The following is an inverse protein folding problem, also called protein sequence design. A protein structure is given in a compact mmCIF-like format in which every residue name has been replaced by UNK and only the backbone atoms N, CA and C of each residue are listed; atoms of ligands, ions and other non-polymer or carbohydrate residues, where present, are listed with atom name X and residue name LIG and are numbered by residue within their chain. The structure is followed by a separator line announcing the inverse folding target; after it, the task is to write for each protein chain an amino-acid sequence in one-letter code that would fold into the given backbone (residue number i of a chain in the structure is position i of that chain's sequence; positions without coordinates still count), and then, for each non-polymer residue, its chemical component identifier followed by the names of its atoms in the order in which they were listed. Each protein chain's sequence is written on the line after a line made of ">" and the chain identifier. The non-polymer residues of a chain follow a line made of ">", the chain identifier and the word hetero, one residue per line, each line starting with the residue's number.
data_IF_741876964901
#
_entry.id   IF_741876964901
#
_cell.length_a   1.000
_cell.length_b   1.000
_cell.length_c   1.000
_cell.angle_alpha   90.00
_cell.angle_beta   90.00
_cell.angle_gamma   90.00
#
_symmetry.space_group_name_H-M   'P 1'
#
loop_
_entity.id
_entity.type
_entity.pdbx_description
1 polymer ?
#
# COMPACT_ATOMS: atom_id res chain seq x y z
N UNK A 1 31.49 -12.87 4.57
CA UNK A 1 30.35 -12.99 3.30
C UNK A 1 30.26 -12.07 2.73
N UNK A 2 30.71 -11.30 1.90
CA UNK A 2 30.57 -9.98 0.78
C UNK A 2 28.99 -9.69 0.78
N UNK A 3 28.27 -8.97 1.13
CA UNK A 3 26.53 -8.63 0.96
C UNK A 3 26.64 -7.89 0.03
N UNK A 4 26.12 -8.48 -1.09
CA UNK A 4 25.77 -7.99 -2.26
C UNK A 4 24.76 -7.12 -2.12
N UNK A 5 24.79 -5.67 -1.65
CA UNK A 5 23.79 -4.34 -1.94
C UNK A 5 22.98 -4.76 -3.09
N UNK A 6 21.60 -4.85 -3.11
CA UNK A 6 21.01 -4.94 -4.45
C UNK A 6 20.61 -3.69 -4.91
N UNK A 7 21.28 -2.61 -4.31
CA UNK A 7 21.17 -1.18 -5.34
C UNK A 7 22.19 -1.20 -6.28
N UNK A 8 23.60 -2.76 -6.31
CA UNK A 8 24.62 -2.57 -7.35
C UNK A 8 24.30 -3.63 -8.00
N UNK A 9 23.34 -4.28 -8.86
CA UNK A 9 22.86 -4.79 -10.07
C UNK A 9 24.13 -4.93 -11.07
N UNK A 10 25.97 -4.15 -10.95
CA UNK A 10 26.64 -3.93 -11.71
C UNK A 10 26.63 -4.76 -13.21
N UNK A 11 25.47 -4.22 -13.69
CA UNK A 11 25.58 -4.68 -15.64
C UNK A 11 26.82 -4.94 -15.96
N UNK A 12 27.81 -4.45 -15.21
CA UNK A 12 29.64 -4.08 -16.04
C UNK A 12 29.81 -5.31 -16.85
N UNK A 13 29.79 -6.49 -17.05
CA UNK A 13 29.67 -7.90 -17.08
C UNK A 13 28.97 -8.72 -18.61
N UNK A 14 27.98 -7.63 -18.78
CA UNK A 14 26.28 -8.08 -19.71
C UNK A 14 27.17 -7.10 -20.69
N UNK A 15 27.34 -7.63 -22.11
CA UNK A 15 27.70 -7.35 -23.18
C UNK A 15 26.40 -6.58 -23.97
N UNK A 16 26.61 -5.30 -24.73
CA UNK A 16 25.84 -4.16 -25.02
C UNK A 16 24.21 -5.00 -25.01
N UNK A 17 23.87 -4.66 -23.76
CA UNK A 17 21.91 -4.59 -22.91
C UNK A 17 22.14 -3.21 -23.52
N UNK A 18 21.07 -3.17 -24.34
CA UNK A 18 20.20 -2.17 -24.94
C UNK A 18 19.82 -0.86 -23.79
N UNK A 19 19.47 0.15 -24.15
CA UNK A 19 18.54 0.69 -23.07
C UNK A 19 17.48 0.73 -22.37
N UNK A 20 16.49 0.14 -23.20
CA UNK A 20 15.24 0.13 -22.99
C UNK A 20 15.57 -0.95 -21.83
N UNK A 21 16.10 -2.51 -22.42
CA UNK A 21 16.05 -3.83 -21.42
C UNK A 21 16.70 -3.05 -19.96
N UNK A 22 18.03 -2.35 -20.20
CA UNK A 22 18.84 -2.00 -19.28
C UNK A 22 17.53 -1.64 -18.10
N UNK A 23 16.89 -0.52 -18.61
CA UNK A 23 15.91 0.55 -18.02
C UNK A 23 14.69 -0.40 -17.33
N UNK A 24 14.06 -1.42 -18.25
CA UNK A 24 13.01 -2.49 -17.36
C UNK A 24 13.80 -3.26 -16.24
N UNK A 25 14.53 -4.15 -16.52
CA UNK A 25 15.35 -4.96 -15.41
C UNK A 25 15.50 -4.06 -14.63
N UNK A 26 16.30 -2.17 -14.01
CA UNK A 26 16.36 -2.14 -13.10
C UNK A 26 14.83 -1.80 -12.69
N UNK A 27 13.58 -1.73 -13.03
CA UNK A 27 12.05 -1.50 -12.33
C UNK A 27 12.10 -3.26 -11.84
N UNK A 28 12.36 -4.02 -12.32
CA UNK A 28 12.09 -5.72 -12.08
C UNK A 28 12.98 -5.37 -10.78
N UNK A 29 14.51 -4.84 -10.54
CA UNK A 29 14.99 -4.79 -9.68
C UNK A 29 14.60 -4.02 -8.20
N UNK A 30 13.90 -2.74 -8.78
CA UNK A 30 12.89 -2.11 -7.97
C UNK A 30 12.07 -3.17 -7.15
N UNK A 31 11.24 -3.75 -7.96
CA UNK A 31 10.27 -4.92 -7.51
C UNK A 31 10.45 -5.38 -6.82
N UNK A 32 11.38 -6.16 -7.13
CA UNK A 32 12.36 -7.26 -6.03
C UNK A 32 12.67 -7.16 -4.66
N UNK A 33 13.20 -5.74 -4.80
CA UNK A 33 13.94 -5.34 -3.54
C UNK A 33 12.91 -5.88 -1.92
N UNK A 34 13.65 -5.28 -1.31
CA UNK A 34 12.82 -5.45 0.22
C UNK A 34 12.06 -4.27 0.05
N UNK A 35 12.29 -2.95 -0.51
CA UNK A 35 10.99 -1.46 -0.35
C UNK A 35 9.89 -1.84 -1.40
N UNK A 36 10.43 -3.00 -2.30
CA UNK A 36 9.85 -2.70 -3.54
C UNK A 36 8.02 -3.20 -3.90
N UNK A 37 8.13 -3.09 -2.89
CA UNK A 37 6.30 -3.19 -2.62
C UNK A 37 5.83 -1.75 -2.45
N UNK A 38 6.71 -1.06 -1.66
CA UNK A 38 6.13 0.71 -1.46
C UNK A 38 6.81 1.43 -2.91
N UNK A 39 8.02 1.01 -3.62
CA UNK A 39 7.89 1.90 -4.32
C UNK A 39 7.17 1.32 -5.78
N UNK A 40 7.23 0.54 -5.92
CA UNK A 40 5.96 -0.09 -6.86
C UNK A 40 4.58 0.19 -6.87
N UNK A 41 4.48 0.17 -5.56
CA UNK A 41 2.70 1.13 -5.35
C UNK A 41 2.76 2.45 -5.54
N UNK A 42 3.39 2.82 -4.96
CA UNK A 42 3.93 4.65 -5.27
C UNK A 42 4.06 4.96 -6.92
N UNK A 43 4.54 4.18 -7.28
CA UNK A 43 4.53 4.04 -8.97
C UNK A 43 3.23 4.18 -9.43
N UNK A 44 2.58 2.73 -9.55
CA UNK A 44 1.47 2.69 -9.77
C UNK A 44 0.10 3.62 -9.69
N UNK A 45 -0.08 3.82 -8.47
CA UNK A 45 -0.88 4.94 -7.67
C UNK A 45 -0.42 6.12 -8.63
N UNK A 46 0.44 6.90 -8.34
CA UNK A 46 0.98 7.92 -8.88
C UNK A 46 0.85 7.92 -10.60
N UNK A 47 1.08 6.78 -11.27
CA UNK A 47 0.79 6.70 -12.25
C UNK A 47 -0.41 6.72 -13.25
N UNK A 48 -1.22 6.08 -12.27
CA UNK A 48 -2.89 5.30 -12.32
C UNK A 48 -3.62 6.62 -12.52
N UNK A 49 -3.34 7.66 -10.90
CA UNK A 49 -3.60 8.94 -10.66
C UNK A 49 -3.61 9.98 -11.96
N UNK A 50 -1.99 9.84 -12.09
CA UNK A 50 -1.52 11.59 -12.96
C UNK A 50 -1.74 11.50 -14.24
N UNK A 51 -1.74 9.85 -15.17
CA UNK A 51 -2.00 9.66 -16.17
C UNK A 51 -3.76 10.05 -16.81
N UNK A 52 -4.38 9.58 -16.55
CA UNK A 52 -6.04 9.95 -17.13
C UNK A 52 -6.29 11.68 -16.38
N UNK A 53 -5.56 11.98 -15.34
CA UNK A 53 -5.49 13.33 -15.03
C UNK A 53 -5.31 14.56 -16.04
N UNK A 54 -3.50 14.04 -16.48
CA UNK A 54 -3.06 14.48 -17.87
C UNK A 54 -4.28 14.86 -18.64
N UNK A 55 -4.50 13.89 -18.71
CA UNK A 55 -5.67 14.09 -20.43
C UNK A 55 -6.48 14.71 -20.03
N UNK A 56 -7.62 14.79 -18.38
CA UNK A 56 -8.67 15.33 -18.66
C UNK A 56 -8.91 16.26 -17.64
N UNK A 57 -7.61 16.98 -17.45
CA UNK A 57 -7.92 18.24 -16.33
C UNK A 57 -8.42 19.73 -16.81
N UNK A 58 -8.93 20.51 -16.14
CA UNK A 58 -9.53 21.29 -16.78
C UNK A 58 -8.90 22.66 -16.75
N UNK A 59 -7.92 22.34 -15.96
CA UNK A 59 -6.32 23.80 -16.51
C UNK A 59 -5.03 23.56 -15.35
N UNK A 60 -3.70 23.82 -15.50
CA UNK A 60 -2.79 23.82 -15.37
C UNK A 60 -2.29 23.52 -13.82
N UNK A 61 -3.12 24.39 -12.77
CA UNK A 61 -3.82 24.60 -11.81
C UNK A 61 -4.23 23.76 -11.13
N UNK A 62 -5.44 23.27 -11.53
CA UNK A 62 -6.32 21.81 -11.13
C UNK A 62 -5.11 20.55 -11.36
N UNK A 63 -4.62 20.81 -12.16
CA UNK A 63 -3.61 19.27 -12.68
C UNK A 63 -2.77 19.31 -11.71
N UNK A 64 -1.83 20.35 -11.17
CA UNK A 64 -0.98 20.56 -10.24
C UNK A 64 -1.40 20.49 -8.61
N UNK A 65 -2.72 21.11 -8.10
CA UNK A 65 -3.16 20.76 -7.08
C UNK A 65 -3.50 18.94 -6.53
N UNK A 66 -4.65 19.08 -7.30
CA UNK A 66 -4.78 17.61 -7.42
C UNK A 66 -3.63 16.45 -7.20
N UNK A 67 -2.64 16.98 -8.10
CA UNK A 67 -2.02 15.87 -7.82
C UNK A 67 -0.57 16.22 -6.92
N UNK A 68 -0.55 17.40 -6.46
CA UNK A 68 0.44 17.37 -4.79
C UNK A 68 -0.51 16.77 -4.11
N UNK A 69 -1.40 16.77 -4.10
CA UNK A 69 -2.39 16.06 -2.95
C UNK A 69 -2.45 14.41 -2.49
N UNK A 70 -2.88 14.20 -3.90
CA UNK A 70 -2.28 12.59 -4.02
C UNK A 70 -0.73 12.15 -4.09
N UNK A 71 0.08 12.91 -4.49
CA UNK A 71 1.32 12.42 -4.26
C UNK A 71 1.84 12.35 -2.82
N UNK A 72 1.28 13.55 -2.13
CA UNK A 72 1.30 13.53 -0.58
C UNK A 72 0.67 12.25 -0.10
N UNK A 73 -0.49 12.38 -0.25
CA UNK A 73 -1.18 11.30 0.38
C UNK A 73 -0.30 9.76 0.01
N UNK A 74 0.24 9.50 -1.16
CA UNK A 74 0.65 8.12 -1.87
C UNK A 74 2.06 7.97 -0.76
N UNK A 75 2.93 9.29 -1.12
CA UNK A 75 4.23 9.43 0.12
C UNK A 75 4.18 8.72 1.45
N UNK A 76 2.76 9.52 2.16
CA UNK A 76 2.67 8.77 3.47
C UNK A 76 2.23 7.45 3.57
N UNK A 77 1.35 6.90 2.41
CA UNK A 77 1.17 6.01 2.79
C UNK A 77 2.51 4.76 2.58
N UNK A 78 2.75 4.92 1.09
CA UNK A 78 3.89 4.23 1.07
C UNK A 78 5.48 4.21 1.88
N UNK A 79 5.98 5.37 2.45
CA UNK A 79 7.26 5.70 2.72
C UNK A 79 7.34 5.98 4.44
N UNK A 80 6.18 6.52 4.40
CA UNK A 80 5.96 7.34 6.31
C UNK A 80 6.22 6.14 7.40
N UNK A 81 5.63 4.80 6.61
CA UNK A 81 5.53 3.75 7.72
C UNK A 81 6.88 3.13 8.55
N UNK A 82 7.79 3.27 6.66
CA UNK A 82 9.05 2.67 7.43
C UNK A 82 10.28 4.11 7.87
N UNK A 83 9.76 5.36 7.60
CA UNK A 83 10.91 6.18 7.91
C UNK A 83 10.34 6.21 9.24
N UNK A 84 8.99 6.27 9.84
CA UNK A 84 8.78 6.52 11.40
C UNK A 84 9.57 5.26 11.91
N UNK A 85 8.82 3.93 11.63
CA UNK A 85 9.69 2.84 12.11
C UNK A 85 11.25 3.02 12.31
N UNK A 86 11.64 3.06 10.76
CA UNK A 86 13.21 3.23 11.50
C UNK A 86 14.01 3.89 11.83
N UNK A 87 13.45 5.20 11.31
CA UNK A 87 14.06 6.61 12.05
C UNK A 87 14.14 6.77 12.94
N UNK A 88 12.62 7.40 13.77
CA UNK A 88 12.10 6.82 15.34
C UNK A 88 12.13 5.76 16.14
N UNK A 89 10.99 5.47 15.53
CA UNK A 89 10.44 4.32 16.87
C UNK A 89 11.27 2.83 17.30
N UNK A 90 12.31 2.62 16.17
CA UNK A 90 13.02 1.90 15.90
C UNK A 90 14.14 1.94 17.27
N UNK A 91 14.84 3.50 17.06
CA UNK A 91 15.77 4.29 18.18
C UNK A 91 15.28 3.88 19.73
N UNK A 92 13.79 4.52 19.86
CA UNK A 92 12.86 4.18 20.58
C UNK A 92 13.42 3.33 21.39
N UNK A 93 12.57 1.92 20.77
CA UNK A 93 12.00 1.04 21.11
C UNK A 93 13.46 -0.34 21.28
N UNK A 94 14.07 0.13 20.65
CA UNK A 94 15.38 -0.85 20.72
C UNK A 94 16.59 -0.69 21.31
N UNK A 95 16.48 0.10 22.49
CA UNK A 95 18.01 0.81 22.86
C UNK A 95 18.17 -0.04 24.35
N UNK A 96 17.12 -0.83 24.65
CA UNK A 96 17.64 -1.54 25.64
C UNK A 96 18.19 -3.22 25.30
N UNK A 97 17.90 -3.08 23.68
CA UNK A 97 17.97 -5.02 23.25
C UNK A 97 19.48 -4.78 23.20
N UNK A 98 20.23 -5.85 23.41
CA UNK A 98 21.38 -6.16 23.34
C UNK A 98 21.90 -6.20 21.15
N UNK A 99 23.13 -6.16 20.63
CA UNK A 99 23.28 -5.90 19.44
C UNK A 99 23.14 -6.76 18.43
N UNK A 100 23.02 -7.72 19.01
CA UNK A 100 22.80 -9.45 18.21
C UNK A 100 21.34 -9.32 17.91
N UNK A 101 20.17 -8.86 18.81
CA UNK A 101 19.04 -8.66 18.65
C UNK A 101 18.63 -7.48 17.63
N UNK A 102 19.35 -6.26 17.95
CA UNK A 102 19.10 -5.23 17.17
C UNK A 102 18.65 -4.99 16.04
N UNK A 103 20.16 -6.06 15.41
CA UNK A 103 20.21 -6.91 13.95
C UNK A 103 18.89 -7.78 13.06
N UNK A 104 18.26 -8.18 14.25
CA UNK A 104 17.11 -8.76 13.52
C UNK A 104 15.64 -8.45 13.71
N UNK A 105 16.04 -7.13 14.24
CA UNK A 105 14.36 -6.42 14.37
C UNK A 105 13.85 -6.44 12.98
N UNK A 106 14.58 -6.37 11.78
CA UNK A 106 13.76 -6.28 10.44
C UNK A 106 13.38 -7.70 10.17
N UNK A 107 13.54 -8.84 10.60
CA UNK A 107 13.69 -10.23 10.38
C UNK A 107 12.00 -10.20 10.64
N UNK A 108 10.84 -11.02 9.93
CA UNK A 108 9.44 -11.44 10.12
C UNK A 108 9.61 -12.07 11.11
N UNK A 109 8.45 -11.85 12.00
CA UNK A 109 8.06 -12.07 13.29
C UNK A 109 7.95 -13.86 12.98
N UNK A 110 6.87 -14.10 11.58
CA UNK A 110 6.85 -15.78 10.98
C UNK A 110 8.37 -15.87 10.74
N UNK A 111 9.30 -15.57 10.58
CA UNK A 111 10.84 -16.06 10.54
C UNK A 111 11.60 -16.69 12.09
N UNK A 112 11.40 -16.02 12.71
CA UNK A 112 11.77 -15.30 14.15
C UNK A 112 11.14 -16.59 14.85
N UNK A 113 9.68 -17.15 14.44
CA UNK A 113 9.01 -17.99 15.16
C UNK A 113 9.22 -19.05 14.57
N UNK A 114 10.14 -19.34 13.39
CA UNK A 114 10.24 -20.84 12.89
C UNK A 114 11.51 -21.21 13.07
N UNK A 115 12.35 -20.32 13.68
CA UNK A 115 14.20 -20.57 13.76
C UNK A 115 14.19 -21.11 15.63
N UNK A 116 13.22 -20.83 16.16
CA UNK A 116 12.46 -21.64 17.38
C UNK A 116 13.35 -21.50 18.53
N UNK A 117 13.88 -19.86 18.65
CA UNK A 117 14.96 -19.27 19.32
C UNK A 117 13.76 -18.77 20.39
N UNK A 118 13.31 -19.70 21.37
CA UNK A 118 12.40 -19.03 22.53
C UNK A 118 12.93 -18.10 23.40
N UNK A 119 14.20 -17.77 23.93
CA UNK A 119 14.59 -17.06 24.84
C UNK A 119 14.84 -15.56 23.88
N UNK A 120 15.35 -15.52 22.94
CA UNK A 120 15.29 -14.32 21.59
C UNK A 120 14.24 -14.05 21.82
N UNK A 121 13.11 -14.41 21.46
CA UNK A 121 11.63 -14.54 20.71
C UNK A 121 11.06 -13.50 22.02
N UNK A 122 11.13 -13.91 22.82
CA UNK A 122 10.62 -13.69 24.40
C UNK A 122 10.90 -11.87 24.34
N UNK A 123 11.95 -11.42 23.88
CA UNK A 123 13.04 -9.91 24.32
C UNK A 123 12.37 -9.55 22.96
N UNK A 124 12.24 -10.03 21.27
CA UNK A 124 12.45 -9.31 20.42
C UNK A 124 10.65 -9.28 19.48
N UNK A 125 9.89 -10.19 19.98
CA UNK A 125 8.54 -9.77 19.60
C UNK A 125 7.88 -8.76 20.42
N UNK A 126 7.69 -8.44 21.80
CA UNK A 126 7.41 -7.45 21.88
C UNK A 126 8.16 -5.22 21.44
N UNK A 127 8.72 -5.75 21.42
CA UNK A 127 9.42 -4.67 20.72
C UNK A 127 9.19 -4.26 19.17
N UNK A 128 9.28 -5.57 18.61
CA UNK A 128 8.38 -5.45 16.98
C UNK A 128 7.39 -5.20 17.18
N UNK A 129 6.47 -5.62 17.65
CA UNK A 129 5.11 -5.15 18.12
C UNK A 129 4.25 -3.95 18.62
N UNK A 130 5.70 -2.92 19.43
CA UNK A 130 5.62 -1.81 19.65
C UNK A 130 5.81 -1.09 18.87
N UNK A 131 6.31 -1.74 17.76
CA UNK A 131 7.16 -0.54 16.36
C UNK A 131 6.06 -0.44 15.58
N UNK A 132 5.13 -1.81 15.07
CA UNK A 132 4.10 -2.27 14.27
C UNK A 132 2.84 -1.11 15.00
N UNK A 133 2.77 -0.90 16.37
CA UNK A 133 1.42 -0.46 16.99
C UNK A 133 1.45 1.26 16.60
N UNK A 134 3.02 1.93 17.22
CA UNK A 134 3.10 3.09 16.53
C UNK A 134 3.25 3.69 15.62
N UNK A 135 3.37 2.59 14.34
CA UNK A 135 3.53 2.92 12.84
C UNK A 135 1.81 2.91 12.43
N UNK A 136 1.07 2.44 13.50
CA UNK A 136 -0.25 2.64 13.33
C UNK A 136 -0.69 4.25 12.78
N UNK A 137 0.03 5.13 13.72
CA UNK A 137 -0.30 6.41 13.14
C UNK A 137 -0.58 6.59 11.81
N UNK A 138 0.09 6.39 10.80
CA UNK A 138 -0.22 6.21 9.50
C UNK A 138 -1.31 6.08 9.18
N UNK A 139 -2.01 4.52 9.24
CA UNK A 139 -3.43 4.52 9.01
C UNK A 139 -4.49 4.70 9.62
N UNK A 140 -4.56 5.52 10.62
CA UNK A 140 -5.04 6.90 11.63
C UNK A 140 -5.15 8.37 10.83
N UNK A 141 -3.79 8.56 10.80
CA UNK A 141 -4.20 10.16 9.92
C UNK A 141 -4.75 9.69 8.87
N UNK A 142 -4.62 8.39 7.97
CA UNK A 142 -5.29 8.51 6.51
C UNK A 142 -6.91 8.49 6.62
N UNK A 143 -7.08 7.75 7.84
CA UNK A 143 -8.73 7.93 8.37
C UNK A 143 -9.41 9.03 8.54
N UNK A 144 -8.17 9.83 9.33
CA UNK A 144 -8.35 11.61 9.73
C UNK A 144 -8.45 12.45 8.67
N UNK A 145 -7.61 11.82 7.78
CA UNK A 145 -7.51 13.08 6.52
C UNK A 145 -9.09 13.46 5.64
N UNK A 146 -9.50 12.18 5.76
CA UNK A 146 -11.12 12.23 5.10
C UNK A 146 -11.69 12.83 5.64
N UNK A 147 -11.94 13.35 7.27
CA UNK A 147 -12.73 14.02 7.75
C UNK A 147 -11.85 15.80 8.05
N UNK A 148 -10.63 16.42 7.94
CA UNK A 148 -10.24 17.48 7.53
C UNK A 148 -10.16 17.94 6.42
N UNK A 149 -10.22 17.30 5.25
CA UNK A 149 -10.88 17.52 3.64
C UNK A 149 -12.19 17.90 4.14
N UNK A 150 -12.82 17.10 4.56
CA UNK A 150 -14.45 17.77 4.87
C UNK A 150 -14.34 19.28 5.48
N UNK A 151 -13.46 19.06 6.89
CA UNK A 151 -13.07 20.53 7.78
C UNK A 151 -12.88 21.81 6.57
N UNK A 152 -11.63 21.41 5.84
CA UNK A 152 -11.37 22.29 4.55
C UNK A 152 -12.44 22.56 3.78
N UNK A 153 -12.93 22.05 3.41
CA UNK A 153 -14.37 21.77 2.43
C UNK A 153 -15.27 23.05 2.85
N UNK A 154 -15.80 22.99 4.18
CA UNK A 154 -16.87 23.96 5.39
C UNK A 154 -15.79 25.32 5.07
N UNK A 155 -14.49 25.18 5.57
CA UNK A 155 -14.18 26.31 5.85
C UNK A 155 -13.28 27.43 4.57
N UNK A 156 -13.28 26.73 3.36
CA UNK A 156 -12.93 27.49 2.42
C UNK A 156 -14.12 27.80 1.42
N UNK A 157 -14.87 27.01 1.79
CA UNK A 157 -16.13 26.65 0.69
C UNK A 157 -17.12 27.22 0.91
N UNK A 158 -17.34 27.21 2.81
CA UNK A 158 -18.66 27.81 3.86
C UNK A 158 -19.81 26.36 3.29
N UNK A 159 -19.57 25.44 2.36
CA UNK A 159 -20.28 24.23 2.41
C UNK A 159 -20.12 23.13 2.56
N UNK A 160 -20.96 22.29 3.30
CA UNK A 160 -21.05 21.25 3.54
C UNK A 160 -21.40 19.68 2.37
N UNK A 161 -21.96 20.69 1.31
CA UNK A 161 -22.05 19.41 -0.19
C UNK A 161 -20.94 19.89 -0.89
N UNK A 162 -20.66 18.62 -1.50
CA UNK A 162 -20.05 18.99 -3.00
C UNK A 162 -20.63 19.73 -4.17
N UNK A 163 -21.79 18.93 -4.27
CA UNK A 163 -23.08 19.13 -5.31
C UNK A 163 -22.83 20.71 -5.59
N UNK A 164 -22.81 21.72 -4.55
CA UNK A 164 -22.70 22.69 -4.96
C UNK A 164 -21.32 23.52 -5.24
N UNK A 165 -20.21 22.72 -4.70
CA UNK A 165 -18.59 23.21 -5.39
C UNK A 165 -18.62 23.13 -7.28
N UNK A 166 -19.68 22.87 -7.87
CA UNK A 166 -19.68 22.21 -9.13
C UNK A 166 -19.92 23.42 -10.49
N UNK A 167 -20.64 24.21 -9.26
CA UNK A 167 -21.36 25.96 -10.02
C UNK A 167 -22.49 25.07 -10.88
N UNK A 168 -23.38 25.43 -10.40
CA UNK A 168 -24.52 25.30 -11.56
C UNK A 168 -26.16 25.89 -10.95
N UNK A 169 -26.15 26.48 -9.40
CA UNK A 169 -26.74 27.04 -8.87
C UNK A 169 -26.62 28.42 -8.84
N UNK A 170 -26.86 29.81 -8.80
CA UNK A 170 -26.94 30.61 -9.01
C UNK A 170 -27.31 31.12 -7.19
N UNK A 171 -28.33 30.44 -6.82
CA UNK A 171 -28.64 30.81 -5.38
C UNK A 171 -28.54 30.16 -3.95
N UNK A 172 -27.43 30.87 -3.61
CA UNK A 172 -26.64 29.63 -2.11
C UNK A 172 -27.44 29.74 -0.91
N UNK A 173 -28.03 28.76 -1.35
CA UNK A 173 -28.89 28.44 0.26
C UNK A 173 -27.84 27.77 0.71
N UNK A 174 -27.03 28.32 1.92
CA UNK A 174 -26.20 28.11 3.35
C UNK A 174 -27.37 26.59 3.68
N UNK A 175 -27.49 25.40 3.97
CA UNK A 175 -27.71 24.55 4.90
C UNK A 175 -26.73 24.76 6.13
N UNK A 176 -26.42 25.38 7.11
CA UNK A 176 -26.43 25.77 8.26
C UNK A 176 -26.45 24.62 9.02
N UNK A 177 -27.41 23.30 9.36
CA UNK A 177 -27.58 22.02 9.99
C UNK A 177 -26.40 21.11 9.55
N UNK A 178 -26.79 20.53 7.54
CA UNK A 178 -25.97 20.13 6.68
C UNK A 178 -23.82 20.40 7.77
N UNK A 179 -23.88 21.72 7.44
CA UNK A 179 -22.55 22.42 7.80
C UNK A 179 -22.21 22.04 9.44
N UNK A 180 -22.95 22.25 10.19
CA UNK A 180 -23.08 21.32 11.95
C UNK A 180 -22.62 20.17 11.62
N UNK A 181 -23.59 19.97 10.71
CA UNK A 181 -23.62 17.90 11.23
C UNK A 181 -22.06 17.34 10.71
N UNK A 182 -21.49 18.15 9.56
CA UNK A 182 -19.92 17.38 8.92
C UNK A 182 -18.80 17.99 9.99
N UNK A 183 -19.09 19.12 10.74
CA UNK A 183 -18.56 19.70 11.19
C UNK A 183 -18.20 19.15 12.91
N UNK A 184 -19.33 18.57 13.19
CA UNK A 184 -19.36 18.00 14.53
C UNK A 184 -18.86 16.81 14.63
N UNK A 185 -19.33 15.89 13.27
CA UNK A 185 -18.78 14.62 12.78
C UNK A 185 -17.07 14.81 12.03
N UNK A 186 -16.64 15.31 11.95
CA UNK A 186 -15.22 15.48 11.99
C UNK A 186 -14.66 16.02 12.91
N UNK A 187 -15.31 16.93 14.00
CA UNK A 187 -14.35 16.86 14.71
C UNK A 187 -14.16 15.78 15.56
N UNK A 188 -15.64 15.02 15.98
CA UNK A 188 -15.40 13.83 16.65
C UNK A 188 -14.58 12.54 16.49
N UNK A 189 -14.66 12.48 15.03
CA UNK A 189 -13.60 11.66 14.32
C UNK A 189 -12.38 11.71 14.62
N UNK A 190 -11.84 13.16 14.69
CA UNK A 190 -10.17 13.27 14.61
C UNK A 190 -10.03 12.94 16.31
N UNK A 191 -10.59 13.44 17.22
CA UNK A 191 -10.49 13.14 18.52
C UNK A 191 -10.62 11.77 19.10
N UNK A 192 -11.17 10.99 18.29
CA UNK A 192 -11.39 9.34 18.14
C UNK A 192 -10.50 9.05 18.44
N UNK A 193 -9.45 9.63 16.83
CA UNK A 193 -8.63 9.04 16.12
C UNK A 193 -7.00 9.21 17.23
N UNK A 194 -7.26 10.37 17.55
CA UNK A 194 -6.13 10.39 18.56
C UNK A 194 -5.74 9.63 19.98
N UNK A 195 -7.15 9.64 20.80
CA UNK A 195 -7.63 9.05 21.55
C UNK A 195 -7.11 7.61 21.18
N UNK A 196 -7.27 6.51 19.83
CA UNK A 196 -6.86 5.49 19.45
C UNK A 196 -5.36 5.23 19.43
N UNK A 197 -4.76 6.06 18.69
CA UNK A 197 -3.52 6.66 18.31
C UNK A 197 -2.83 6.27 19.89
N UNK A 198 -2.98 7.03 21.45
CA UNK A 198 -2.71 7.25 22.13
C UNK A 198 -3.06 6.09 23.00
N UNK A 199 -3.74 5.46 22.79
CA UNK A 199 -4.19 3.86 23.26
C UNK A 199 -2.53 2.99 22.39
N UNK A 200 -2.61 3.38 21.26
CA UNK A 200 -1.35 2.59 20.81
C UNK A 200 -0.13 2.81 21.26
N UNK A 201 0.12 4.13 21.56
CA UNK A 201 1.34 4.33 21.93
C UNK A 201 1.57 3.89 23.58
N UNK A 202 0.33 3.66 24.48
CA UNK A 202 0.46 3.24 25.49
C UNK A 202 1.05 2.06 25.95
N UNK A 203 -0.30 1.29 24.47
CA UNK A 203 0.28 -0.05 24.49
C UNK A 203 1.65 -0.50 24.37
N UNK A 204 2.11 0.12 23.60
CA UNK A 204 3.42 -0.11 23.03
C UNK A 204 4.51 -0.31 23.90
N UNK A 205 4.45 1.03 24.74
CA UNK A 205 5.22 0.94 26.03
C UNK A 205 4.96 0.36 26.88
N UNK A 206 4.20 -0.30 26.97
CA UNK A 206 3.52 -1.83 27.81
C UNK A 206 4.33 -3.24 27.83
N UNK A 207 4.46 -2.80 26.17
CA UNK A 207 4.88 -4.01 25.65
C UNK A 207 6.36 -3.99 25.52
N UNK A 208 7.45 -2.34 25.59
CA UNK A 208 8.44 -2.75 25.92
C UNK A 208 8.94 -2.93 27.20
N UNK A 209 8.38 -2.11 28.00
CA UNK A 209 8.82 -2.23 29.67
C UNK A 209 8.54 -3.78 30.39
N UNK A 210 7.43 -4.26 29.87
CA UNK A 210 6.75 -5.55 30.67
C UNK A 210 6.78 -6.83 29.73
N UNK A 211 6.57 -6.64 28.33
CA UNK A 211 6.46 -7.72 27.61
C UNK A 211 7.27 -9.19 27.61
N UNK A 212 8.39 -8.95 27.70
CA UNK A 212 9.24 -9.72 28.26
C UNK A 212 8.76 -10.72 29.50
N UNK A 213 7.78 -10.25 30.27
CA UNK A 213 7.78 -11.28 31.41
C UNK A 213 6.58 -11.22 31.34
N UNK A 214 5.60 -11.19 30.73
CA UNK A 214 4.12 -11.35 30.23
C UNK A 214 3.88 -12.24 29.89
N UNK A 215 2.84 -13.38 29.77
CA UNK A 215 2.72 -14.25 28.67
C UNK A 215 1.32 -13.20 28.14
N UNK A 216 0.61 -12.45 28.64
CA UNK A 216 -0.44 -12.25 27.93
C UNK A 216 0.01 -11.11 27.10
N UNK A 217 1.24 -10.29 27.62
CA UNK A 217 1.38 -9.60 26.29
C UNK A 217 2.45 -9.90 25.04
N UNK A 218 3.14 -11.09 25.61
CA UNK A 218 3.97 -11.85 24.48
C UNK A 218 2.69 -12.63 23.39
N UNK A 219 1.39 -12.87 23.54
CA UNK A 219 0.62 -13.26 22.88
C UNK A 219 -0.27 -12.41 22.16
N UNK A 220 -0.12 -11.22 22.75
CA UNK A 220 -0.92 -9.88 22.28
C UNK A 220 0.57 -9.58 21.41
N UNK A 221 1.73 -9.45 21.15
CA UNK A 221 2.73 -9.40 20.37
C UNK A 221 2.39 -10.49 19.15
N UNK A 222 2.45 -11.52 19.60
CA UNK A 222 1.93 -12.27 18.34
C UNK A 222 1.19 -12.55 17.63
N UNK A 223 -0.17 -12.26 17.92
CA UNK A 223 -1.44 -11.78 17.14
C UNK A 223 -1.40 -10.78 16.43
N UNK A 224 -0.65 -9.34 16.88
CA UNK A 224 -0.08 -8.53 16.11
C UNK A 224 0.44 -8.55 14.87
N UNK A 225 2.25 -9.61 15.07
CA UNK A 225 2.90 -9.54 13.91
C UNK A 225 3.12 -11.23 13.61
N UNK A 226 2.34 -12.01 13.98
CA UNK A 226 1.82 -13.07 13.31
C UNK A 226 0.51 -13.78 13.50
N UNK A 227 -0.41 -12.69 12.78
CA UNK A 227 -2.19 -13.39 13.54
C UNK A 227 -1.90 -14.74 12.67
N UNK A 228 -1.69 -14.79 11.70
CA UNK A 228 -1.65 -16.48 10.97
C UNK A 228 -1.21 -17.49 12.07
N UNK A 229 0.15 -17.28 11.97
CA UNK A 229 0.52 -18.55 12.98
C UNK A 229 0.22 -18.38 14.82
N UNK A 230 -0.68 -17.39 14.97
CA UNK A 230 -0.85 -17.52 16.26
C UNK A 230 -2.17 -18.09 16.19
N UNK A 231 -3.53 -17.92 15.37
CA UNK A 231 -5.08 -18.41 15.37
C UNK A 231 -4.83 -19.73 14.48
N UNK A 232 -4.08 -20.24 13.55
CA UNK A 232 -4.44 -20.97 12.43
C UNK A 232 -3.44 -21.96 12.55
N UNK A 233 -2.87 -22.43 13.44
CA UNK A 233 -2.25 -23.33 13.91
C UNK A 233 -1.87 -24.49 12.67
N UNK A 234 -3.55 -24.82 13.03
CA UNK A 234 -3.66 -26.39 12.00
C UNK A 234 -3.91 -26.45 10.64
N UNK A 235 -3.99 -24.97 9.99
CA UNK A 235 -4.37 -24.69 8.71
C UNK A 235 -3.17 -23.91 8.16
N UNK A 236 -2.22 -24.30 7.45
CA UNK A 236 -0.95 -23.66 6.62
C UNK A 236 -1.33 -22.81 5.66
N UNK A 237 -2.86 -22.83 4.65
CA UNK A 237 -3.01 -22.13 4.26
C UNK A 237 -3.60 -20.82 4.40
N UNK A 238 -4.53 -21.29 5.69
CA UNK A 238 -4.84 -19.96 6.35
C UNK A 238 -4.03 -19.02 6.92
N UNK A 239 -2.93 -19.85 7.56
CA UNK A 239 -1.93 -18.98 8.27
C UNK A 239 -1.30 -18.26 7.77
N UNK A 240 -0.75 -18.90 6.36
CA UNK A 240 -0.06 -18.11 5.19
C UNK A 240 -0.67 -16.77 4.63
N UNK A 241 -1.85 -16.86 4.57
CA UNK A 241 -3.16 -16.03 4.07
C UNK A 241 -3.08 -14.93 5.11
N UNK A 242 -3.31 -15.07 6.29
CA UNK A 242 -3.75 -14.16 7.28
C UNK A 242 -2.32 -13.31 7.91
N UNK A 243 -1.28 -14.29 8.08
CA UNK A 243 -0.05 -13.50 7.74
C UNK A 243 0.83 -12.47 6.95
N UNK A 244 0.20 -13.11 5.53
CA UNK A 244 0.35 -12.21 4.38
C UNK A 244 -0.39 -10.75 4.33
N UNK A 245 -1.52 -10.91 5.05
CA UNK A 245 -2.78 -9.82 4.86
C UNK A 245 -2.77 -9.35 6.16
N UNK A 246 -2.40 -9.23 7.09
CA UNK A 246 -2.91 -9.41 8.85
C UNK A 246 -2.06 -8.38 9.98
N UNK A 247 -0.98 -9.43 9.18
CA UNK A 247 0.68 -8.90 10.29
C UNK A 247 0.53 -7.52 9.96
N UNK A 248 0.73 -7.09 11.34
CA UNK A 248 1.47 -5.40 11.11
C UNK A 248 2.89 -5.68 11.04
N UNK A 249 3.40 -6.18 11.41
CA UNK A 249 4.96 -6.43 11.20
C UNK A 249 5.62 -5.93 9.96
N UNK A 250 6.72 -5.18 10.19
CA UNK A 250 7.50 -4.67 9.01
C UNK A 250 8.32 -6.03 7.93
N UNK A 251 8.29 -5.36 6.96
CA UNK A 251 9.04 -6.14 5.78
C UNK A 251 10.88 -5.77 5.90
N UNK A 252 11.39 -6.99 5.57
CA UNK A 252 12.59 -6.98 5.81
C UNK A 252 13.33 -6.14 4.45
N UNK A 253 13.92 -5.17 4.87
CA UNK A 253 14.78 -4.12 3.39
C UNK A 253 16.65 -4.43 3.85
N UNK A 254 17.03 -5.56 3.77
CA UNK A 254 18.51 -5.57 4.31
C UNK A 254 18.94 -5.17 5.15
N UNK A 255 18.31 -5.34 6.52
CA UNK A 255 18.57 -5.21 7.92
C UNK A 255 17.54 -3.48 8.52
N UNK A 256 16.84 -3.10 7.15
CA UNK A 256 15.82 -1.95 7.62
C UNK A 256 14.87 -2.33 7.24
N UNK A 257 13.64 -1.78 8.16
CA UNK A 257 12.43 -1.58 8.46
C UNK A 257 11.96 -1.36 6.57
N UNK A 258 10.90 -2.25 6.12
CA UNK A 258 10.12 -1.39 5.19
C UNK A 258 8.68 -2.06 5.19
N UNK A 259 7.32 -1.37 4.33
CA UNK A 259 6.49 -1.50 4.50
C UNK A 259 5.72 -2.65 4.11
N UNK A 260 5.04 -3.18 4.86
CA UNK A 260 4.66 -4.90 4.65
C UNK A 260 3.25 -4.55 4.22
N UNK A 261 2.78 -6.19 3.42
CA UNK A 261 1.80 -6.08 3.08
C UNK A 261 0.15 -5.82 3.93
N UNK A 262 1.17 -6.78 5.39
CA UNK A 262 -0.19 -6.25 6.39
C UNK A 262 -0.40 -5.09 6.89
N UNK A 263 0.48 -4.21 6.62
CA UNK A 263 0.21 -2.93 7.38
C UNK A 263 -0.26 -1.63 6.04
N UNK A 264 0.49 -2.08 4.64
CA UNK A 264 -0.48 -1.91 3.64
C UNK A 264 -2.32 -2.06 3.75
N UNK A 265 -2.59 -2.93 3.92
CA UNK A 265 -4.05 -3.46 4.24
C UNK A 265 -4.58 -3.28 5.08
N UNK A 266 -3.78 -2.87 6.16
CA UNK A 266 -4.52 -2.27 7.56
C UNK A 266 -4.62 -0.51 7.17
N UNK A 267 -3.71 0.30 6.29
CA UNK A 267 -3.78 1.36 5.79
C UNK A 267 -5.57 1.60 4.85
N UNK A 268 -5.42 0.60 4.00
CA UNK A 268 -6.38 0.48 2.93
C UNK A 268 -7.60 0.41 3.56
N UNK A 269 -7.64 -0.53 5.02
CA UNK A 269 -9.24 -0.38 5.59
C UNK A 269 -9.31 0.61 6.83
N UNK A 270 -8.40 0.66 7.37
CA UNK A 270 -9.13 1.79 8.16
C UNK A 270 -8.77 3.30 7.75
N UNK A 271 -7.96 3.45 6.55
CA UNK A 271 -8.31 5.06 5.63
C UNK A 271 -9.64 4.72 4.71
N UNK A 272 -10.06 3.36 4.25
CA UNK A 272 -11.23 2.97 3.68
C UNK A 272 -12.38 3.69 4.79
N UNK A 273 -12.62 2.93 5.83
CA UNK A 273 -13.71 3.67 7.01
C UNK A 273 -13.69 5.07 6.91
N UNK A 274 -12.63 5.64 7.16
CA UNK A 274 -12.69 7.34 6.91
C UNK A 274 -13.50 7.85 6.12
N UNK A 275 -13.01 7.04 4.58
CA UNK A 275 -13.78 7.95 3.20
C UNK A 275 -15.04 7.40 3.27
N UNK A 276 -15.54 5.94 3.74
CA UNK A 276 -16.98 5.66 4.12
C UNK A 276 -18.13 6.84 5.01
N UNK A 277 -17.19 6.46 5.71
CA UNK A 277 -17.62 7.73 7.03
C UNK A 277 -18.06 9.19 6.53
N UNK A 278 -16.66 9.62 6.07
CA UNK A 278 -16.67 10.92 5.53
C UNK A 278 -17.77 11.29 4.51
N UNK A 279 -17.75 10.50 3.63
CA UNK A 279 -18.90 10.07 2.46
C UNK A 279 -19.67 9.89 2.70
N UNK A 280 -20.47 9.80 3.65
CA UNK A 280 -21.84 9.77 4.23
C UNK A 280 -22.14 10.84 4.79
N UNK A 281 -21.73 11.61 5.53
CA UNK A 281 -21.87 12.66 6.56
C UNK A 281 -21.91 13.80 5.18
N UNK A 282 -21.20 13.88 3.62
CA UNK A 282 -21.14 14.16 2.53
C UNK A 282 -22.86 14.39 1.70
N UNK A 283 -23.13 13.23 1.78
CA UNK A 283 -24.67 12.96 1.44
C UNK A 283 -24.75 11.45 0.41
N UNK A 284 -25.85 10.91 -0.29
CA UNK A 284 -26.00 9.40 -0.71
C UNK A 284 -25.35 9.01 -2.11
N UNK A 285 -25.14 9.92 -2.62
CA UNK A 285 -24.60 10.06 -3.74
C UNK A 285 -23.19 9.92 -3.35
N UNK A 286 -22.27 10.80 -3.03
CA UNK A 286 -20.99 10.54 -2.61
C UNK A 286 -20.43 8.97 -1.89
N UNK A 287 -22.03 8.54 -1.19
CA UNK A 287 -21.35 7.14 -0.47
C UNK A 287 -21.46 5.84 -1.24
N UNK A 288 -22.34 6.33 -2.58
CA UNK A 288 -22.62 5.50 -3.18
C UNK A 288 -21.35 5.31 -4.43
N UNK A 289 -20.82 6.28 -4.83
CA UNK A 289 -19.78 6.13 -5.31
C UNK A 289 -18.28 6.22 -5.02
N UNK A 290 -18.22 5.91 -3.47
CA UNK A 290 -17.26 5.69 -2.89
C UNK A 290 -17.59 4.42 -2.40
N UNK A 291 -18.50 2.97 -2.35
CA UNK A 291 -19.27 1.98 -2.05
C UNK A 291 -18.71 1.18 -3.67
N UNK A 292 -18.73 1.65 -4.70
CA UNK A 292 -18.82 1.19 -5.85
C UNK A 292 -17.57 1.27 -6.19
N UNK A 293 -16.37 2.19 -6.02
CA UNK A 293 -14.85 1.79 -6.58
C UNK A 293 -14.13 2.05 -5.19
N UNK A 294 -14.45 2.09 -4.16
CA UNK A 294 -13.77 1.69 -3.45
C UNK A 294 -13.09 0.18 -3.17
N UNK A 295 -14.22 -0.99 -3.12
CA UNK A 295 -13.81 -2.46 -2.82
C UNK A 295 -12.85 -2.49 -4.20
N UNK A 296 -12.86 -1.98 -5.23
CA UNK A 296 -11.97 -2.51 -6.91
C UNK A 296 -10.54 -1.36 -6.43
N UNK A 297 -10.42 -0.48 -6.27
CA UNK A 297 -9.18 0.34 -5.95
C UNK A 297 -8.45 -0.27 -4.63
N UNK A 298 -8.89 -0.51 -3.37
CA UNK A 298 -8.94 -0.86 -2.23
C UNK A 298 -7.88 -2.32 -2.30
N UNK A 299 -8.74 -3.67 -3.34
CA UNK A 299 -7.77 -4.79 -3.99
C UNK A 299 -7.28 -4.22 -4.61
N UNK A 300 -6.85 -3.63 -5.56
CA UNK A 300 -5.88 -3.20 -6.35
C UNK A 300 -4.69 -2.92 -5.85
N UNK A 301 -5.12 -1.85 -4.55
CA UNK A 301 -3.12 -1.36 -3.54
C UNK A 301 -2.74 -2.29 -3.09
N UNK A 302 -3.90 -3.13 -2.36
CA UNK A 302 -3.47 -4.39 -1.61
C UNK A 302 -2.73 -5.46 -2.90
N UNK A 303 -3.48 -6.05 -3.55
CA UNK A 303 -3.33 -6.96 -4.43
C UNK A 303 -2.30 -6.71 -5.27
N UNK A 304 -2.74 -5.61 -5.87
CA UNK A 304 -1.79 -4.96 -7.17
C UNK A 304 -1.67 -5.98 -8.12
N UNK A 305 -0.41 -6.02 -8.87
CA UNK A 305 0.04 -6.44 -10.22
C UNK A 305 0.63 -8.47 -9.58
N UNK A 306 0.23 -8.50 -8.08
CA UNK A 306 0.38 -10.06 -8.05
C UNK A 306 -0.27 -10.91 -8.98
N UNK A 307 -1.62 -10.58 -9.01
CA UNK A 307 -2.93 -11.21 -9.13
C UNK A 307 -2.70 -11.52 -11.09
N UNK A 308 -2.22 -9.93 -11.33
CA UNK A 308 -1.99 -10.29 -13.15
C UNK A 308 -0.85 -10.84 -13.51
N UNK A 309 0.07 -10.62 -12.55
CA UNK A 309 1.75 -11.78 -12.50
C UNK A 309 0.84 -13.12 -12.81
N UNK A 310 0.61 -13.79 -11.59
CA UNK A 310 0.43 -15.15 -11.69
C UNK A 310 -0.62 -15.81 -12.66
N UNK A 311 -1.81 -14.63 -13.03
CA UNK A 311 -2.41 -15.25 -14.24
C UNK A 311 -1.57 -15.05 -15.66
N UNK A 312 -0.90 -14.67 -15.69
CA UNK A 312 0.22 -14.24 -16.88
C UNK A 312 1.56 -15.17 -17.08
N UNK A 313 1.55 -15.72 -15.91
CA UNK A 313 2.61 -16.67 -15.61
C UNK A 313 2.19 -18.11 -16.22
N UNK A 314 0.65 -18.36 -15.48
CA UNK A 314 -0.12 -19.77 -16.04
C UNK A 314 -0.33 -19.68 -17.49
N UNK A 315 -0.46 -18.42 -18.10
CA UNK A 315 -0.86 -18.28 -20.13
C UNK A 315 0.63 -18.34 -20.24
N UNK A 316 1.91 -17.54 -20.28
CA UNK A 316 3.46 -18.18 -20.49
C UNK A 316 3.64 -19.34 -20.32
N UNK A 317 3.24 -20.05 -19.41
CA UNK A 317 3.65 -21.50 -19.19
C UNK A 317 2.51 -22.52 -20.38
N UNK A 318 1.57 -22.14 -20.08
CA UNK A 318 0.35 -22.93 -21.07
C UNK A 318 1.15 -22.95 -22.28
N UNK A 319 1.28 -21.74 -22.81
CA UNK A 319 2.10 -21.46 -24.44
C UNK A 319 2.97 -21.96 -24.49
N UNK A 320 4.11 -22.18 -23.46
CA UNK A 320 4.71 -22.88 -23.39
C UNK A 320 6.13 -22.07 -23.46
N UNK A 321 6.12 -20.88 -23.36
CA UNK A 321 7.10 -19.31 -23.31
C UNK A 321 7.13 -19.32 -22.18
N UNK A 322 8.93 -18.91 -22.10
CA UNK A 322 9.69 -18.63 -20.82
C UNK A 322 9.86 -19.69 -19.99
N UNK A 323 9.84 -21.03 -20.14
CA UNK A 323 9.91 -22.47 -19.31
C UNK A 323 11.27 -22.26 -19.12
N UNK A 324 12.24 -21.72 -19.27
CA UNK A 324 14.16 -21.74 -18.58
C UNK A 324 13.91 -20.82 -17.61
N UNK A 325 12.54 -20.19 -16.99
CA UNK A 325 12.18 -19.11 -16.12
C UNK A 325 11.26 -19.54 -15.50
N UNK A 326 10.00 -20.46 -15.56
CA UNK A 326 8.65 -20.49 -15.16
C UNK A 326 8.76 -22.12 -14.74
N UNK A 327 8.89 -22.76 -13.93
CA UNK A 327 8.50 -23.82 -13.36
C UNK A 327 7.57 -24.02 -13.19
N UNK A 328 7.19 -25.53 -12.83
CA UNK A 328 5.86 -26.25 -13.05
C UNK A 328 4.69 -25.48 -11.98
N UNK A 329 5.21 -24.90 -11.08
CA UNK A 329 4.63 -24.22 -9.69
C UNK A 329 4.65 -22.66 -10.18
N UNK A 330 4.89 -22.33 -11.15
CA UNK A 330 4.80 -20.94 -11.46
C UNK A 330 5.71 -20.25 -10.97
N UNK A 331 6.55 -20.76 -9.79
CA UNK A 331 7.78 -19.52 -9.69
C UNK A 331 8.94 -19.34 -11.07
N UNK A 332 9.52 -18.30 -10.43
CA UNK A 332 10.40 -17.44 -10.97
C UNK A 332 11.41 -17.26 -10.60
N UNK A 333 12.51 -17.50 -10.64
CA UNK A 333 13.86 -17.13 -10.05
C UNK A 333 14.25 -15.13 -9.72
N UNK A 334 14.99 -14.81 -8.58
CA UNK A 334 15.39 -13.60 -8.55
C UNK A 334 16.12 -12.94 -9.86
N UNK A 335 16.14 -11.86 -10.14
CA UNK A 335 17.28 -11.07 -10.63
C UNK A 335 18.56 -11.60 -10.49
N UNK A 336 19.05 -11.57 -9.17
CA UNK A 336 20.28 -11.28 -8.87
C UNK A 336 20.57 -13.05 -8.84
N UNK A 337 19.61 -14.03 -9.15
CA UNK A 337 20.41 -15.64 -9.85
C UNK A 337 20.39 -15.82 -10.93
N UNK A 338 19.93 -14.66 -12.13
CA UNK A 338 20.04 -15.35 -13.01
C UNK A 338 21.16 -15.39 -14.02
N UNK A 339 22.63 -14.55 -13.42
CA UNK A 339 23.42 -14.96 -13.94
C UNK A 339 24.21 -15.99 -13.83
N UNK A 340 24.01 -16.78 -12.09
CA UNK A 340 24.33 -17.62 -11.92
C UNK A 340 23.34 -19.27 -12.96
N UNK A 341 22.26 -18.83 -13.66
CA UNK A 341 21.55 -19.87 -13.94
C UNK A 341 22.20 -19.85 -15.13
N UNK A 342 22.63 -18.74 -15.87
CA UNK A 342 23.08 -18.54 -17.38
C UNK A 342 24.49 -19.48 -17.65
N UNK A 343 25.01 -19.27 -15.82
CA UNK A 343 26.15 -20.13 -15.99
C UNK A 343 26.44 -21.51 -15.71
N UNK A 344 25.14 -21.74 -15.28
CA UNK A 344 25.06 -23.20 -15.80
C UNK A 344 24.97 -24.07 -16.91
N UNK A 345 24.48 -23.26 -17.79
CA UNK A 345 24.01 -23.73 -19.39
C UNK A 345 25.28 -23.81 -20.25
N UNK A 346 25.26 -24.97 -21.24
CA UNK A 346 26.52 -24.98 -21.29
C UNK A 346 26.24 -23.73 -23.08
N UNK A 347 27.26 -23.51 -23.21
CA UNK A 347 27.23 -21.91 -24.54
C UNK A 347 27.53 -20.52 -23.51
N UNK A 348 27.01 -19.59 -24.68
CA UNK A 348 27.77 -18.29 -24.30
C UNK A 348 26.61 -17.68 -23.19
N UNK A 349 27.12 -17.97 -22.32
CA UNK A 349 26.71 -16.80 -20.71
C UNK A 349 25.97 -15.42 -20.71
N UNK A 350 26.84 -15.04 -21.63
CA UNK A 350 26.04 -13.57 -22.01
C UNK A 350 24.51 -13.60 -22.64
N UNK A 351 24.75 -14.26 -23.87
CA UNK A 351 23.52 -14.11 -24.74
C UNK A 351 22.42 -15.30 -23.63
N UNK A 352 22.47 -16.11 -22.79
CA UNK A 352 22.06 -16.88 -22.32
C UNK A 352 21.13 -15.80 -21.22
N UNK A 353 22.21 -15.51 -20.35
CA UNK A 353 21.91 -14.04 -19.62
C UNK A 353 20.85 -12.61 -19.95
N UNK A 354 21.00 -12.50 -21.09
CA UNK A 354 20.66 -11.57 -21.43
C UNK A 354 18.80 -12.25 -22.64
N UNK A 355 19.23 -13.15 -23.00
CA UNK A 355 17.49 -14.16 -22.67
C UNK A 355 17.01 -14.08 -21.78
N UNK A 356 17.35 -14.76 -20.52
CA UNK A 356 16.90 -14.86 -19.15
C UNK A 356 16.27 -13.42 -19.02
N UNK A 357 17.17 -12.34 -19.08
CA UNK A 357 16.54 -10.88 -18.07
C UNK A 357 15.22 -10.55 -18.91
N UNK A 358 15.57 -10.79 -20.68
CA UNK A 358 13.90 -10.53 -21.57
C UNK A 358 13.13 -11.11 -21.23
N UNK A 359 13.08 -12.43 -20.30
CA UNK A 359 11.86 -13.39 -20.23
C UNK A 359 11.09 -12.42 -18.54
N UNK A 360 12.40 -12.06 -17.60
CA UNK A 360 11.91 -12.03 -16.85
C UNK A 360 11.36 -10.71 -16.22
N UNK A 361 11.93 -9.34 -17.72
CA UNK A 361 11.26 -8.25 -17.87
C UNK A 361 9.88 -8.29 -18.65
N UNK A 362 9.85 -9.38 -18.75
CA UNK A 362 8.03 -9.76 -19.81
C UNK A 362 7.44 -10.26 -18.86
N UNK A 363 7.98 -11.11 -17.51
CA UNK A 363 6.57 -11.80 -16.34
C UNK A 363 6.79 -11.03 -15.57
N UNK A 364 7.68 -9.64 -15.15
CA UNK A 364 7.24 -8.68 -14.06
C UNK A 364 6.66 -7.46 -14.76
N UNK A 365 7.30 -6.76 -15.91
CA UNK A 365 6.78 -5.89 -16.86
C UNK A 365 5.20 -5.71 -17.42
N UNK A 366 4.81 -6.69 -17.90
CA UNK A 366 3.64 -6.91 -18.59
C UNK A 366 2.80 -6.70 -17.96
N UNK A 367 2.53 -7.75 -16.75
CA UNK A 367 1.36 -7.13 -15.23
C UNK A 367 1.73 -6.06 -15.04
N UNK A 368 2.96 -5.35 -14.63
CA UNK A 368 3.01 -4.20 -14.05
C UNK A 368 2.32 -3.02 -15.07
N UNK A 369 3.11 -3.04 -16.67
CA UNK A 369 2.30 -2.15 -16.90
C UNK A 369 0.74 -2.10 -17.22
N UNK A 370 0.65 -3.41 -17.78
CA UNK A 370 -1.04 -3.92 -17.76
C UNK A 370 -1.69 -2.98 -16.74
N UNK A 371 -1.56 -3.53 -15.16
CA UNK A 371 -2.59 -3.10 -14.23
C UNK A 371 -2.30 -1.32 -13.92
N UNK A 372 -0.95 -0.66 -14.78
CA UNK A 372 -1.39 0.66 -14.91
C UNK A 372 -2.57 1.55 -15.75
N UNK A 373 -2.22 0.96 -16.73
CA UNK A 373 -3.13 0.95 -17.86
C UNK A 373 -4.61 0.76 -17.42
N UNK A 374 -4.64 -0.60 -17.18
CA UNK A 374 -6.20 -0.54 -17.50
C UNK A 374 -7.03 -0.02 -16.17
N UNK A 375 -6.10 0.04 -14.92
CA UNK A 375 -6.72 0.66 -13.69
C UNK A 375 -6.76 2.16 -13.74
N UNK A 376 -5.64 2.77 -14.12
CA UNK A 376 -6.24 4.43 -14.27
C UNK A 376 -7.41 4.76 -15.55
N UNK A 377 -7.82 3.16 -16.46
CA UNK A 377 -8.69 3.89 -17.27
C UNK A 377 -9.87 4.04 -16.55
N UNK A 378 -9.67 2.33 -16.27
CA UNK A 378 -11.01 2.44 -15.15
C UNK A 378 -11.76 3.02 -13.86
N UNK A 379 -11.02 3.76 -13.31
CA UNK A 379 -10.92 4.65 -12.32
C UNK A 379 -11.70 5.58 -12.91
N UNK A 380 -10.84 6.50 -14.10
CA UNK A 380 -11.15 7.78 -15.04
C UNK A 380 -12.67 7.59 -15.52
N UNK A 381 -12.77 6.57 -15.98
CA UNK A 381 -13.85 6.11 -17.13
C UNK A 381 -15.04 6.00 -15.84
N UNK A 382 -15.23 5.43 -14.71
CA UNK A 382 -16.38 5.19 -13.34
C UNK A 382 -16.48 6.23 -12.90
N UNK A 383 -15.39 7.47 -12.39
CA UNK A 383 -15.52 8.88 -12.19
C UNK A 383 -16.41 9.49 -13.47
N UNK A 384 -15.49 9.53 -14.52
CA UNK A 384 -16.46 10.20 -15.66
C UNK A 384 -18.33 9.84 -15.65
N UNK A 385 -18.59 8.25 -15.81
CA UNK A 385 -19.75 8.09 -15.56
C UNK A 385 -20.47 8.16 -14.04
N UNK A 386 -20.13 8.53 -13.11
CA UNK A 386 -20.87 8.79 -11.78
C UNK A 386 -20.69 10.50 -12.08
N UNK A 387 -20.00 11.69 -12.58
CA UNK A 387 -19.78 12.90 -12.80
C UNK A 387 -21.29 13.07 -13.68
N UNK A 388 -21.37 12.14 -14.79
CA UNK A 388 -22.57 12.81 -16.17
C UNK A 388 -23.86 11.89 -15.75
N UNK A 389 -23.63 10.83 -14.34
CA UNK A 389 -25.58 10.64 -13.78
C UNK A 389 -25.35 11.26 -13.19
N UNK A 390 -24.79 12.19 -12.49
CA UNK A 390 -25.44 13.27 -10.98
C UNK A 390 -25.21 14.81 -12.04
N UNK A 391 -25.22 14.71 -12.92
CA UNK A 391 -25.42 16.11 -13.78
C UNK A 391 -26.85 15.72 -14.67
N UNK A 392 -27.00 14.55 -15.06
CA UNK A 392 -28.27 14.12 -15.49
C UNK A 392 -29.42 14.04 -14.70
N UNK A 393 -29.29 13.54 -13.46
CA UNK A 393 -30.03 13.53 -12.12
C UNK A 393 -30.29 15.03 -11.54
N UNK A 394 -29.42 15.57 -11.15
CA UNK A 394 -29.73 17.38 -11.18
C UNK A 394 -30.61 17.71 -12.28
N UNK A 395 -30.48 17.60 -13.07
CA UNK A 395 -31.01 18.38 -14.83
C UNK A 395 -32.50 18.05 -14.79
N UNK A 396 -32.42 16.53 -14.51
CA UNK A 396 -34.20 16.11 -14.68
C UNK A 396 -34.84 16.55 -13.66
N UNK A 397 -33.88 16.87 -12.01
CA UNK A 397 -34.90 17.52 -11.15
C UNK A 397 -35.98 18.79 -11.02
N UNK A 398 -34.83 20.06 -12.04
CA UNK A 398 -35.00 21.42 -12.42
C UNK A 398 -36.08 21.17 -13.52
N UNK A 399 -35.90 20.38 -14.54
CA UNK A 399 -37.07 20.49 -15.39
C UNK A 399 -38.88 19.71 -15.11
N UNK A 400 -38.58 19.04 -13.74
CA UNK A 400 -39.70 18.80 -13.38
C UNK A 400 -40.16 19.75 -12.64
N UNK A 401 -39.39 20.50 -11.60
CA UNK A 401 -39.48 21.79 -11.07
C UNK A 401 -40.17 23.10 -12.02
N UNK A 402 -39.72 23.36 -12.96
CA UNK A 402 -40.50 24.15 -13.97
C UNK A 402 -41.38 23.68 -14.47
N UNK A 403 -42.17 22.56 -14.09
CA UNK A 403 -43.29 22.18 -14.97
C UNK A 403 -44.37 22.13 -13.90
N UNK A 404 -44.06 22.56 -12.32
CA UNK A 404 -44.99 22.77 -11.57
C UNK A 404 -45.18 23.73 -10.89
#
# INVERSE_FOLDING_TARGET
>A
MKTNNVNNISFTNAGNIGTCLKAASKIVAVQEGGAGLSNIRFIQDTATGLAPKAVFARSKADLVENSFLELSESMLVYYCPAILGEGIFRKLYSNKLPQNLKKQISTPATELLKQNKALDNKKLLPVKAALALSALAIPLVEYSLNYIKNLMTLKMFKQGNFDNIANLDKEKKINNELNNKVEKSAKKHIKHTAGIYAGCLALSTLLVKKGQNSKVLQNLSEAILAPGTKFFKNNKNKADFFNKYFSLDFADNNGKLALSKGQLTSCVLVGGAGYFGASKDRGKQNFLETLFRFPLVGFYIICGNELLEKGFKKLLYKNGKCKELINEKLEVPQLKDLRKIAEKHSGNVDAMYKKLLKQKVLIAGVPLLFGIGVMGFFIAGTSNLFTKYRYNKEHNQETTKSLK
#
